data_IF_603982902581
#
_entry.id   IF_603982902581
#
_cell.length_a   1.000
_cell.length_b   1.000
_cell.length_c   1.000
_cell.angle_alpha   90.00
_cell.angle_beta   90.00
_cell.angle_gamma   90.00
#
_symmetry.space_group_name_H-M   'P 1'
#
loop_
_entity.id
_entity.type
_entity.pdbx_description
1 polymer ?
#
# COMPACT_ATOMS: atom_id res chain seq x y z
N UNK A 1 18.04 -29.34 8.15
CA UNK A 1 17.07 -28.08 8.43
C UNK A 1 16.57 -27.29 7.57
N UNK A 2 15.78 -26.78 7.74
CA UNK A 2 15.18 -25.35 7.21
C UNK A 2 15.96 -24.15 6.94
N UNK A 3 16.98 -23.58 6.41
CA UNK A 3 16.98 -22.49 6.78
C UNK A 3 16.21 -21.39 6.72
N UNK A 4 16.05 -20.25 7.47
CA UNK A 4 15.45 -18.91 8.22
C UNK A 4 15.58 -18.62 7.01
N UNK A 5 14.60 -18.13 5.97
CA UNK A 5 14.58 -17.20 4.98
C UNK A 5 14.23 -15.52 5.56
N UNK A 6 15.85 -14.94 4.73
CA UNK A 6 15.94 -13.84 5.18
C UNK A 6 14.60 -12.81 4.87
N UNK A 7 14.23 -12.17 5.98
CA UNK A 7 13.02 -10.95 5.99
C UNK A 7 13.31 -9.70 5.22
N UNK A 8 12.87 -9.20 4.31
CA UNK A 8 12.70 -7.54 3.87
C UNK A 8 12.10 -6.84 4.64
N UNK A 9 12.19 -5.21 4.59
CA UNK A 9 11.67 -4.41 4.85
C UNK A 9 11.31 -3.49 3.53
N UNK A 10 9.88 -2.87 2.98
CA UNK A 10 9.40 -2.35 2.44
C UNK A 10 8.78 -1.30 2.61
N UNK A 11 8.19 -0.52 1.51
CA UNK A 11 7.51 0.65 1.88
C UNK A 11 6.67 0.69 0.51
N UNK A 12 5.23 0.29 0.77
CA UNK A 12 4.50 0.69 -0.34
C UNK A 12 3.56 1.58 -0.77
N UNK A 13 3.84 2.63 -1.67
CA UNK A 13 3.12 3.67 -2.22
C UNK A 13 1.97 3.88 -3.00
N UNK A 14 0.70 3.96 -2.39
CA UNK A 14 -0.16 4.17 -3.25
C UNK A 14 -1.05 5.52 -3.47
N UNK A 15 -0.71 5.40 -4.82
CA UNK A 15 -1.00 7.30 -5.14
C UNK A 15 -2.40 7.39 -5.59
N UNK A 16 -3.35 8.42 -5.13
CA UNK A 16 -4.23 8.65 -5.95
C UNK A 16 -5.13 10.39 -5.69
N UNK A 17 -6.05 10.57 -6.45
CA UNK A 17 -6.43 11.86 -6.80
C UNK A 17 -7.93 11.63 -6.45
N UNK A 18 -8.13 12.30 -5.49
CA UNK A 18 -10.18 11.89 -5.65
C UNK A 18 -10.05 13.99 -4.74
N UNK A 19 -10.39 14.23 -5.51
CA UNK A 19 -10.92 15.83 -5.21
C UNK A 19 -12.23 16.18 -4.21
N UNK A 20 -12.90 15.45 -4.38
CA UNK A 20 -13.91 15.70 -3.06
C UNK A 20 -13.97 14.45 -2.36
N UNK A 21 -13.20 14.34 -1.62
CA UNK A 21 -13.33 13.56 -0.49
C UNK A 21 -12.64 13.68 0.53
N UNK A 22 -13.23 13.18 1.91
CA UNK A 22 -13.60 13.53 3.47
C UNK A 22 -12.10 13.25 3.07
N UNK A 23 -11.19 13.83 4.13
CA UNK A 23 -10.17 12.60 4.88
C UNK A 23 -10.11 11.86 6.05
N UNK A 24 -11.21 12.06 6.82
CA UNK A 24 -11.59 10.90 7.60
C UNK A 24 -12.27 10.12 7.31
N UNK A 25 -12.98 10.32 6.04
CA UNK A 25 -13.70 8.64 5.58
C UNK A 25 -12.60 7.97 5.13
N UNK A 26 -11.68 8.93 4.17
CA UNK A 26 -10.54 8.06 3.97
C UNK A 26 -9.70 7.09 5.19
N UNK A 27 -9.41 7.71 5.67
CA UNK A 27 -8.89 7.11 6.70
C UNK A 27 -10.00 6.33 7.63
N UNK A 28 -10.80 5.85 7.91
CA UNK A 28 -11.70 5.14 8.62
C UNK A 28 -11.53 3.92 7.71
N UNK A 29 -11.88 4.08 6.00
CA UNK A 29 -11.24 2.76 5.40
C UNK A 29 -10.26 2.25 5.46
N UNK A 30 -9.04 3.11 5.82
CA UNK A 30 -7.74 2.48 6.04
C UNK A 30 -7.83 1.54 6.97
N UNK A 31 -8.08 2.31 8.23
CA UNK A 31 -8.38 1.35 8.98
C UNK A 31 -9.34 0.43 9.03
N UNK A 32 -10.23 0.35 8.66
CA UNK A 32 -11.11 -1.09 8.20
C UNK A 32 -10.56 -2.12 7.22
N UNK A 33 -9.36 -1.91 6.72
CA UNK A 33 -8.40 -2.75 5.77
C UNK A 33 -7.46 -3.19 6.83
N UNK A 34 -7.21 -3.32 7.91
CA UNK A 34 -6.29 -3.82 8.62
C UNK A 34 -6.02 -5.28 8.45
N UNK A 35 -6.71 -6.08 7.81
CA UNK A 35 -6.78 -7.81 8.19
C UNK A 35 -6.26 -7.68 6.84
N UNK A 36 -5.90 -6.98 5.74
CA UNK A 36 -5.73 -6.67 4.50
C UNK A 36 -3.88 -6.28 4.58
N UNK A 37 -3.48 -5.48 5.49
CA UNK A 37 -1.97 -5.05 5.75
C UNK A 37 -1.90 -5.95 6.79
N UNK A 38 -2.45 -6.84 7.65
CA UNK A 38 -1.60 -7.71 8.39
C UNK A 38 -1.23 -9.29 7.46
N UNK A 39 -2.12 -9.86 6.63
CA UNK A 39 -1.65 -10.50 5.85
C UNK A 39 -0.59 -10.30 4.57
N UNK A 40 -0.27 -9.04 4.42
CA UNK A 40 1.12 -8.55 3.52
C UNK A 40 1.88 -8.69 4.78
N UNK A 41 1.84 -8.53 6.01
CA UNK A 41 3.18 -8.57 6.76
C UNK A 41 3.13 -6.89 7.17
N UNK A 42 2.07 -6.49 7.16
CA UNK A 42 2.04 -4.81 7.41
C UNK A 42 2.85 -4.49 8.81
N UNK A 43 3.57 -3.72 9.10
CA UNK A 43 4.39 -3.13 10.13
C UNK A 43 3.28 -1.79 10.35
N UNK A 44 3.06 -0.76 9.89
CA UNK A 44 2.38 0.42 9.56
C UNK A 44 1.67 1.14 8.42
N UNK A 45 0.81 1.69 9.10
CA UNK A 45 -0.47 2.06 7.61
C UNK A 45 -0.32 3.53 7.85
N UNK A 46 -0.10 4.57 7.08
CA UNK A 46 -0.53 6.07 6.97
C UNK A 46 -1.05 6.46 5.81
N UNK A 47 -2.17 6.97 5.93
CA UNK A 47 -2.41 7.90 4.90
C UNK A 47 -1.86 9.47 5.36
N UNK A 48 -1.20 9.96 3.67
CA UNK A 48 -0.74 11.44 3.83
C UNK A 48 -1.48 12.10 2.36
N UNK A 49 -1.91 13.60 3.02
CA UNK A 49 -2.81 14.41 2.63
C UNK A 49 -1.56 15.48 1.75
N UNK A 50 -1.83 15.81 0.76
CA UNK A 50 -1.50 16.74 0.18
C UNK A 50 -1.45 17.97 1.03
N UNK A 51 -0.36 19.16 1.38
CA UNK A 51 -0.62 20.20 1.96
C UNK A 51 -0.96 21.08 0.95
N UNK A 52 -0.72 21.03 -0.50
CA UNK A 52 -1.18 22.26 -1.47
C UNK A 52 -1.97 21.91 -2.72
N UNK A 53 -2.44 20.56 -2.38
CA UNK A 53 -3.70 20.04 -3.39
C UNK A 53 -4.26 19.25 -2.54
N UNK A 54 -5.60 19.66 -2.14
CA UNK A 54 -6.27 18.98 -0.98
C UNK A 54 -6.89 17.65 -1.76
N UNK A 55 -7.18 17.44 -3.40
CA UNK A 55 -7.13 16.17 -4.03
C UNK A 55 -6.33 15.10 -4.24
N UNK A 56 -5.00 15.20 -3.57
CA UNK A 56 -4.15 14.34 -3.35
C UNK A 56 -3.86 13.83 -2.52
N UNK A 57 -3.39 12.53 -2.25
CA UNK A 57 -3.26 11.04 -1.57
C UNK A 57 -2.09 10.26 -1.79
N UNK A 58 -1.67 9.81 -0.63
CA UNK A 58 -0.51 8.69 -0.66
C UNK A 58 -0.91 7.77 0.60
N UNK A 59 -1.13 6.44 0.27
CA UNK A 59 -1.54 5.19 1.14
C UNK A 59 0.16 5.14 1.31
N UNK A 60 0.46 4.74 2.47
CA UNK A 60 1.59 4.10 2.47
C UNK A 60 1.68 3.26 3.84
N UNK A 61 2.54 2.05 3.16
CA UNK A 61 1.85 0.51 4.06
C UNK A 61 3.56 0.32 3.64
N UNK A 62 4.16 -0.07 5.39
CA UNK A 62 5.00 -0.38 5.60
C UNK A 62 5.01 -1.81 6.07
N UNK A 63 5.57 -2.80 5.64
CA UNK A 63 5.79 -4.38 5.85
C UNK A 63 7.04 -4.56 5.41
N UNK A 64 7.03 -5.95 6.30
CA UNK A 64 8.00 -7.31 6.41
C UNK A 64 7.66 -8.66 5.45
N UNK A 65 8.52 -9.04 4.93
CA UNK A 65 7.72 -10.19 4.26
C UNK A 65 9.29 -10.73 3.49
N UNK A 66 9.20 -12.22 3.59
CA UNK A 66 10.42 -13.14 3.39
C UNK A 66 10.81 -12.72 2.48
N UNK A 67 12.34 -12.74 1.44
CA UNK A 67 12.67 -11.99 0.48
C UNK A 67 12.45 -12.96 -1.03
N UNK A 68 11.78 -13.94 -0.99
CA UNK A 68 10.90 -15.12 -1.69
C UNK A 68 10.07 -14.00 -2.15
N UNK A 69 9.14 -13.82 -1.42
CA UNK A 69 7.78 -13.08 -1.59
C UNK A 69 8.04 -11.65 -1.53
N UNK A 70 8.92 -11.13 -1.92
CA UNK A 70 9.42 -9.32 -2.06
C UNK A 70 8.14 -8.94 -3.26
N UNK A 71 7.39 -7.74 -3.22
CA UNK A 71 6.78 -6.90 -3.94
C UNK A 71 7.72 -6.48 -5.18
N UNK A 72 7.47 -6.36 -6.38
CA UNK A 72 7.51 -5.61 -7.09
C UNK A 72 6.82 -5.70 -8.02
N UNK A 73 6.92 -4.98 -9.47
CA UNK A 73 6.00 -4.68 -10.27
C UNK A 73 5.50 -5.44 -11.05
N UNK A 74 6.10 -6.23 -11.48
CA UNK A 74 5.49 -7.80 -11.54
C UNK A 74 4.57 -9.04 -10.99
N UNK A 75 4.67 -8.81 -9.61
CA UNK A 75 4.95 -9.66 -8.74
C UNK A 75 3.57 -8.69 -8.53
N UNK A 76 3.25 -7.49 -8.54
CA UNK A 76 2.67 -6.60 -8.13
C UNK A 76 0.87 -7.04 -8.67
N UNK A 77 1.27 -7.04 -10.24
CA UNK A 77 0.22 -7.40 -10.91
C UNK A 77 -0.44 -8.87 -11.01
N UNK A 78 0.38 -9.82 -10.61
CA UNK A 78 -0.39 -11.09 -10.24
C UNK A 78 -0.40 -11.74 -8.96
N UNK A 79 -0.22 -10.54 -7.80
CA UNK A 79 -0.89 -10.86 -6.67
C UNK A 79 -2.30 -10.86 -6.43
N UNK A 80 -2.98 -12.01 -6.06
CA UNK A 80 -4.84 -11.80 -6.36
C UNK A 80 -5.34 -11.20 -4.66
N UNK A 81 -3.99 -10.98 -3.83
CA UNK A 81 -4.57 -10.40 -2.82
C UNK A 81 -4.68 -8.97 -2.60
N UNK A 82 -3.63 -8.55 -3.37
CA UNK A 82 -3.33 -7.22 -3.25
C UNK A 82 -4.44 -6.75 -4.47
N UNK A 83 -4.88 -7.45 -6.03
CA UNK A 83 -5.07 -7.39 -7.22
C UNK A 83 -6.78 -6.88 -6.22
N UNK A 84 -7.46 -7.58 -5.44
CA UNK A 84 -8.41 -7.20 -4.57
C UNK A 84 -8.68 -6.38 -4.14
N UNK A 85 -7.66 -6.14 -3.00
CA UNK A 85 -7.90 -4.55 -2.64
C UNK A 85 -8.06 -3.45 -3.43
N UNK A 86 -6.93 -2.88 -4.35
CA UNK A 86 -6.67 -2.48 -5.58
C UNK A 86 -8.27 -2.13 -6.14
N UNK A 87 -9.09 -3.40 -6.35
CA UNK A 87 -10.22 -3.05 -7.32
C UNK A 87 -11.23 -2.54 -6.07
N UNK A 88 -11.03 -2.75 -5.05
CA UNK A 88 -12.28 -1.71 -3.90
C UNK A 88 -12.27 -0.41 -4.39
N UNK A 89 -10.61 0.16 -4.02
CA UNK A 89 -10.07 1.10 -4.58
C UNK A 89 -10.40 1.71 -5.39
N UNK A 90 -10.40 1.39 -6.63
CA UNK A 90 -10.44 1.71 -8.29
C UNK A 90 -12.01 1.93 -8.61
N UNK A 91 -12.87 1.25 -7.69
CA UNK A 91 -14.25 1.31 -7.80
C UNK A 91 -14.61 2.87 -7.19
N UNK A 92 -13.98 3.10 -6.78
CA UNK A 92 -13.98 4.69 -6.35
C UNK A 92 -13.62 5.89 -6.62
N UNK A 93 -12.13 5.89 -7.66
CA UNK A 93 -11.47 6.26 -8.19
C UNK A 93 -11.14 6.60 -9.11
N UNK A 94 -12.11 7.86 -9.76
CA UNK A 94 -11.74 8.04 -11.21
C UNK A 94 -10.56 7.90 -12.20
N UNK A 95 -9.48 8.24 -11.01
CA UNK A 95 -8.49 8.25 -12.25
C UNK A 95 -7.55 7.39 -12.06
N UNK A 96 -8.26 6.17 -11.08
CA UNK A 96 -6.68 5.22 -10.83
C UNK A 96 -5.88 5.32 -10.21
N UNK A 97 -5.00 4.32 -9.62
CA UNK A 97 -4.18 4.36 -8.74
C UNK A 97 -2.46 4.11 -9.21
N UNK A 98 -1.66 4.87 -8.54
CA UNK A 98 -0.14 4.91 -8.93
C UNK A 98 0.63 4.38 -7.97
N UNK A 99 0.95 3.27 -8.07
CA UNK A 99 1.40 2.13 -7.12
C UNK A 99 3.07 1.85 -7.65
N UNK A 100 4.37 2.05 -5.94
CA UNK A 100 5.59 1.85 -6.06
C UNK A 100 5.87 0.89 -5.04
N UNK A 101 6.63 0.61 -4.83
CA UNK A 101 7.71 0.18 -3.80
C UNK A 101 9.14 0.40 -3.77
N UNK A 102 9.23 0.64 -2.57
CA UNK A 102 10.18 1.52 -2.10
C UNK A 102 11.40 0.74 -1.26
N UNK A 103 12.01 0.68 -1.37
CA UNK A 103 13.62 0.23 -0.14
C UNK A 103 14.35 1.42 0.42
N UNK A 104 14.41 1.07 1.86
CA UNK A 104 15.85 1.85 2.32
C UNK A 104 16.77 2.02 1.59
N UNK A 105 17.48 2.74 1.45
CA UNK A 105 19.02 3.05 1.07
C UNK A 105 19.87 2.72 2.33
N UNK A 106 20.46 1.89 2.37
CA UNK A 106 21.48 2.10 3.44
C UNK A 106 22.45 3.05 3.68
N UNK A 107 22.74 3.40 4.34
CA UNK A 107 23.79 4.49 4.84
C UNK A 107 25.49 3.50 4.42
#
# INVERSE_FOLDING_TARGET
MAKKERKVRRTLHLKFTLPSADPSQLLTMVNASKPFYEMLGGTEVRLLHNVDDPGKFIQVIEYETPESMELNRSRIAGDVRLQTYLQAWRAMLPGGIEIDVFKDVDP
#
